data_IF_344361681953
#
_entry.id   IF_344361681953
#
_cell.length_a   1.000
_cell.length_b   1.000
_cell.length_c   1.000
_cell.angle_alpha   90.00
_cell.angle_beta   90.00
_cell.angle_gamma   90.00
#
_symmetry.space_group_name_H-M   'P 1'
#
loop_
_entity.id
_entity.type
_entity.pdbx_description
1 polymer ?
#
# COMPACT_ATOMS: atom_id res chain seq x y z
N UNK A 1 3.81 -25.35 -9.40
CA UNK A 1 3.96 -24.21 -9.88
C UNK A 1 3.50 -23.23 -8.90
N UNK A 2 4.78 -23.15 -7.88
CA UNK A 2 5.07 -22.05 -6.75
C UNK A 2 5.93 -21.19 -6.95
N UNK A 3 6.38 -20.56 -8.55
CA UNK A 3 7.08 -19.54 -8.68
C UNK A 3 6.61 -17.95 -8.63
N UNK A 4 4.99 -18.17 -9.16
CA UNK A 4 3.95 -17.19 -8.85
C UNK A 4 3.98 -16.84 -7.37
N UNK A 5 3.97 -17.49 -6.32
CA UNK A 5 3.69 -17.12 -5.35
C UNK A 5 4.68 -16.76 -4.04
N UNK A 6 5.73 -17.02 -4.31
CA UNK A 6 7.21 -16.73 -3.64
C UNK A 6 7.61 -15.26 -4.34
N UNK A 7 7.40 -15.14 -5.18
CA UNK A 7 7.79 -13.45 -6.69
C UNK A 7 6.96 -12.59 -5.97
N UNK A 8 5.77 -12.62 -6.01
CA UNK A 8 4.24 -11.81 -4.88
C UNK A 8 4.94 -11.69 -3.92
N UNK A 9 5.09 -12.42 -2.72
CA UNK A 9 5.35 -12.41 -1.71
C UNK A 9 6.56 -11.63 -1.37
N UNK A 10 7.70 -11.91 -2.33
CA UNK A 10 9.23 -11.03 -1.93
C UNK A 10 8.65 -9.68 -2.04
N UNK A 11 8.02 -9.33 -3.08
CA UNK A 11 7.52 -7.60 -3.61
C UNK A 11 6.87 -7.13 -1.85
N UNK A 12 6.24 -7.59 -1.61
CA UNK A 12 5.32 -7.57 -0.09
C UNK A 12 6.99 -7.40 1.21
N UNK A 13 7.49 -8.45 1.35
CA UNK A 13 8.33 -8.54 2.17
C UNK A 13 9.69 -7.20 1.94
N UNK A 14 9.80 -7.25 0.36
CA UNK A 14 10.78 -5.75 0.25
C UNK A 14 10.22 -4.82 0.63
N UNK A 15 8.71 -4.34 0.43
CA UNK A 15 8.25 -3.43 0.88
C UNK A 15 7.72 -3.09 2.22
N UNK A 16 7.82 -4.03 3.34
CA UNK A 16 7.68 -4.12 4.88
C UNK A 16 9.23 -3.85 5.36
N UNK A 17 10.08 -4.15 4.70
CA UNK A 17 11.88 -4.17 5.34
C UNK A 17 11.81 -3.20 4.47
N UNK A 18 11.41 -2.46 3.67
CA UNK A 18 11.90 -0.93 2.96
C UNK A 18 13.00 -1.39 2.10
N UNK A 19 13.24 -2.31 1.33
CA UNK A 19 14.49 -2.41 0.90
C UNK A 19 14.20 -2.07 -0.81
N UNK A 20 13.58 -0.61 -0.99
CA UNK A 20 13.55 0.13 -2.58
C UNK A 20 14.83 -0.39 -3.62
N UNK A 21 16.00 -0.81 -3.65
CA UNK A 21 16.74 -1.21 -4.37
C UNK A 21 16.20 -2.85 -4.84
N UNK A 22 15.88 -3.94 -3.73
CA UNK A 22 15.00 -5.27 -4.14
C UNK A 22 13.68 -4.71 -5.06
N UNK A 23 12.87 -4.23 -4.83
CA UNK A 23 11.57 -3.96 -5.19
C UNK A 23 11.63 -3.01 -6.61
N UNK A 24 12.89 -2.21 -6.71
CA UNK A 24 13.11 -1.73 -8.05
C UNK A 24 13.27 -3.10 -9.03
N UNK A 25 14.10 -3.67 -8.71
CA UNK A 25 14.56 -5.45 -9.60
C UNK A 25 13.34 -5.87 -9.39
N UNK A 26 12.64 -6.20 -9.07
CA UNK A 26 11.14 -7.18 -8.72
C UNK A 26 10.30 -6.57 -9.71
N UNK A 27 10.11 -5.58 -9.65
CA UNK A 27 9.42 -4.44 -10.66
C UNK A 27 9.68 -4.47 -12.11
N UNK A 28 10.66 -4.97 -12.55
CA UNK A 28 11.33 -5.00 -14.09
C UNK A 28 10.44 -5.94 -14.89
N UNK A 29 9.83 -6.81 -14.27
CA UNK A 29 9.12 -8.07 -14.97
C UNK A 29 7.75 -8.32 -14.01
N UNK A 30 7.08 -7.80 -15.32
CA UNK A 30 5.20 -7.77 -15.14
C UNK A 30 4.72 -6.63 -13.68
N UNK A 31 5.31 -5.47 -13.56
CA UNK A 31 5.43 -4.98 -12.29
C UNK A 31 3.39 -4.40 -11.85
N UNK A 32 2.76 -4.03 -12.98
CA UNK A 32 1.54 -4.14 -12.68
C UNK A 32 0.59 -5.38 -12.11
N UNK A 33 1.22 -6.61 -12.29
CA UNK A 33 0.91 -7.82 -11.68
C UNK A 33 1.02 -8.43 -10.37
N UNK A 34 2.32 -7.55 -10.20
CA UNK A 34 2.95 -7.93 -8.95
C UNK A 34 2.45 -6.82 -7.79
N UNK A 35 1.92 -5.63 -8.26
CA UNK A 35 1.37 -4.44 -7.12
C UNK A 35 0.12 -4.65 -7.00
N UNK A 36 -0.71 -5.51 -7.92
CA UNK A 36 -1.77 -5.85 -7.53
C UNK A 36 -2.17 -6.99 -7.00
N UNK A 37 -1.38 -7.83 -6.12
CA UNK A 37 -1.42 -9.05 -5.92
C UNK A 37 -1.86 -8.98 -4.24
N UNK A 38 -2.09 -9.61 -3.43
CA UNK A 38 -2.60 -9.67 -2.19
C UNK A 38 -2.03 -10.51 -1.17
N UNK A 39 -1.78 -10.07 -0.07
CA UNK A 39 -1.50 -11.40 0.72
C UNK A 39 -2.80 -12.40 1.51
N UNK A 40 -3.11 -13.11 2.55
CA UNK A 40 -4.41 -13.87 3.22
C UNK A 40 -4.95 -13.03 3.68
N UNK A 41 -4.56 -11.53 4.14
CA UNK A 41 -5.76 -10.17 4.71
C UNK A 41 -5.88 -9.95 3.70
N UNK A 42 -5.61 -9.52 2.36
CA UNK A 42 -6.16 -8.64 1.54
C UNK A 42 -4.94 -7.37 1.34
N UNK A 43 -4.18 -7.46 1.89
CA UNK A 43 -3.11 -6.14 1.88
C UNK A 43 -2.15 -6.30 0.92
N UNK A 44 -2.21 -5.34 0.20
CA UNK A 44 -0.87 -5.00 -0.67
C UNK A 44 0.45 -4.41 -0.64
N UNK A 45 1.34 -4.79 -1.46
CA UNK A 45 2.91 -4.12 -0.97
C UNK A 45 2.86 -2.80 -0.57
N UNK A 46 1.76 -2.07 -1.11
CA UNK A 46 1.76 -0.21 -0.61
C UNK A 46 1.48 -0.66 0.92
N UNK A 47 0.05 -1.07 1.18
CA UNK A 47 0.13 -1.32 2.22
C UNK A 47 0.75 -1.60 3.53
N UNK A 48 1.88 -2.54 2.98
CA UNK A 48 2.97 -3.04 4.00
C UNK A 48 4.48 -1.76 3.88
N UNK A 49 4.35 -1.64 2.56
CA UNK A 49 5.28 -0.21 2.67
C UNK A 49 4.55 1.13 3.74
N UNK A 50 3.47 1.64 3.93
CA UNK A 50 2.85 2.70 4.70
C UNK A 50 2.49 2.71 6.02
N UNK A 51 1.84 0.66 6.47
CA UNK A 51 2.20 0.31 7.80
C UNK A 51 3.82 0.38 8.33
N UNK A 52 4.75 0.41 7.69
CA UNK A 52 6.25 0.77 8.18
C UNK A 52 6.81 2.10 7.95
N UNK A 53 6.13 2.80 7.30
CA UNK A 53 6.23 4.26 7.20
C UNK A 53 7.65 4.59 6.22
N UNK A 54 7.75 3.20 5.08
CA UNK A 54 8.84 3.51 4.13
C UNK A 54 8.56 4.30 3.03
N UNK A 55 8.42 5.70 3.09
CA UNK A 55 8.63 6.74 1.73
C UNK A 55 9.12 5.91 0.59
N UNK A 56 10.63 6.28 0.62
CA UNK A 56 10.95 5.87 -0.38
C UNK A 56 10.43 4.34 -1.29
N UNK A 57 9.61 3.20 -0.72
CA UNK A 57 8.94 2.32 -1.45
C UNK A 57 7.57 2.59 -1.55
N UNK A 58 6.84 3.62 -0.86
CA UNK A 58 5.50 3.80 -1.48
C UNK A 58 5.81 4.99 -3.01
N UNK A 59 6.62 5.73 -2.43
CA UNK A 59 6.98 6.28 -3.80
C UNK A 59 7.37 5.80 -5.28
N UNK A 60 7.92 4.61 -5.13
CA UNK A 60 8.02 3.20 -5.70
C UNK A 60 6.90 2.49 -6.64
N UNK A 61 6.45 2.73 -5.60
CA UNK A 61 5.20 1.64 -5.94
C UNK A 61 3.65 2.36 -6.82
N UNK A 62 3.86 3.61 -6.15
CA UNK A 62 2.99 4.45 -6.59
C UNK A 62 3.59 4.65 -8.12
N UNK A 63 4.34 4.26 -8.40
CA UNK A 63 4.64 4.37 -10.16
C UNK A 63 3.99 3.61 -10.78
N UNK A 64 3.75 2.69 -10.38
CA UNK A 64 3.42 1.70 -10.97
C UNK A 64 1.39 1.21 -11.06
N UNK A 65 0.62 2.05 -11.61
CA UNK A 65 -1.07 1.43 -11.13
C UNK A 65 -0.97 2.39 -10.15
N UNK A 66 -0.82 3.70 -9.71
CA UNK A 66 -1.52 4.33 -8.42
C UNK A 66 -2.67 4.40 -7.98
N UNK A 67 -3.52 4.63 -9.07
CA UNK A 67 -5.01 4.48 -8.88
C UNK A 67 -5.69 3.21 -8.24
N UNK A 68 -5.36 2.37 -8.85
CA UNK A 68 -5.79 0.72 -8.34
C UNK A 68 -5.26 0.43 -7.05
N UNK A 69 -3.45 0.82 -6.55
CA UNK A 69 -3.37 0.84 -5.62
C UNK A 69 -3.91 1.60 -4.30
N UNK A 70 -3.95 3.11 -4.51
CA UNK A 70 -4.46 3.55 -3.69
C UNK A 70 -6.07 3.41 -3.21
N UNK A 71 -6.65 2.97 -4.17
CA UNK A 71 -8.06 2.46 -4.10
C UNK A 71 -8.39 1.44 -3.28
N UNK A 72 -7.51 -0.06 -3.51
CA UNK A 72 -7.36 -1.31 -3.01
C UNK A 72 -7.22 -1.40 -1.34
N UNK A 73 -8.20 -2.29 -0.74
CA UNK A 73 -8.90 -1.61 0.67
C UNK A 73 -8.47 -3.55 1.03
N UNK A 74 -7.52 -3.82 2.43
CA UNK A 74 -7.64 -5.58 2.94
C UNK A 74 -8.71 -5.79 3.23
N UNK A 75 -8.67 -6.41 3.64
CA UNK A 75 -10.34 -7.83 4.21
C UNK A 75 -10.98 -6.54 5.05
N UNK A 76 -10.07 -5.70 6.06
CA UNK A 76 -10.85 -4.94 7.30
C UNK A 76 -11.88 -3.43 6.47
N UNK A 77 -11.60 -3.61 5.27
CA UNK A 77 -11.65 -2.26 4.23
C UNK A 77 -10.91 -1.09 4.40
N UNK A 78 -9.60 -1.41 5.23
CA UNK A 78 -8.92 -0.44 5.47
C UNK A 78 -7.74 -0.27 3.91
N UNK A 79 -8.18 1.10 3.83
CA UNK A 79 -7.32 1.45 2.53
C UNK A 79 -5.39 1.81 3.19
N UNK A 80 -4.54 2.40 1.68
CA UNK A 80 -2.90 2.41 2.26
C UNK A 80 -3.22 3.87 2.81
N UNK A 81 -4.35 5.22 3.45
CA UNK A 81 -4.44 6.00 3.45
C UNK A 81 -4.77 5.96 4.77
N UNK A 82 -5.61 4.71 5.44
CA UNK A 82 -6.38 4.28 6.51
C UNK A 82 -4.91 4.15 7.40
N UNK A 83 -4.17 3.01 7.01
CA UNK A 83 -3.03 2.48 7.84
C UNK A 83 -1.65 3.78 7.77
N UNK A 84 -1.85 4.58 7.08
CA UNK A 84 -0.66 5.55 7.22
C UNK A 84 -1.24 6.45 8.25
N UNK A 85 -2.81 6.93 8.22
CA UNK A 85 -3.25 8.23 9.20
C UNK A 85 -3.27 7.45 10.77
N UNK A 86 -3.50 5.76 10.94
CA UNK A 86 -3.40 5.32 12.01
C UNK A 86 -2.12 5.22 12.95
N UNK A 87 -0.95 5.16 11.97
CA UNK A 87 0.42 5.04 12.45
C UNK A 87 1.00 6.50 12.51
N UNK A 88 0.55 7.50 12.03
CA UNK A 88 1.63 8.29 12.01
C UNK A 88 2.21 8.73 11.17
N UNK A 89 1.46 8.26 9.93
CA UNK A 89 2.83 8.21 8.96
C UNK A 89 2.87 9.66 7.90
N UNK A 90 2.82 10.74 8.21
CA UNK A 90 2.53 11.91 7.61
C UNK A 90 3.43 12.05 6.18
N UNK A 91 4.03 11.60 6.11
CA UNK A 91 4.52 11.75 4.86
C UNK A 91 4.57 10.78 3.40
N UNK A 92 4.08 9.84 4.38
CA UNK A 92 3.19 8.57 3.22
C UNK A 92 1.48 8.88 3.22
N UNK A 93 1.15 9.92 4.41
CA UNK A 93 -0.18 10.42 3.87
C UNK A 93 -0.40 11.83 2.89
N UNK A 94 1.10 12.45 3.06
CA UNK A 94 1.37 13.22 1.80
C UNK A 94 1.31 12.82 0.28
N UNK A 95 2.05 11.88 0.69
CA UNK A 95 2.23 10.87 -0.62
C UNK A 95 1.00 10.30 -1.29
N UNK A 96 0.06 9.78 -0.86
CA UNK A 96 -0.71 9.27 -1.26
C UNK A 96 -1.99 10.18 -1.56
N UNK A 97 -1.84 11.23 -1.06
CA UNK A 97 -3.04 12.18 -0.90
C UNK A 97 -2.96 12.79 -2.55
N UNK A 98 -1.54 12.47 -2.86
CA UNK A 98 -1.78 13.26 -4.66
C UNK A 98 -2.04 12.05 -5.53
N UNK A 99 -2.80 11.20 -4.90
CA UNK A 99 -3.68 10.23 -5.97
C UNK A 99 -4.65 10.23 -5.73
N UNK A 100 -6.38 10.51 -6.27
CA UNK A 100 -7.98 10.45 -6.08
C UNK A 100 -7.80 10.70 -4.32
N UNK A 101 -7.48 11.94 -3.81
CA UNK A 101 -7.32 12.32 -2.74
C UNK A 101 -8.83 12.61 -2.08
N UNK A 102 -10.17 12.72 -2.79
CA UNK A 102 -11.20 12.95 -2.61
C UNK A 102 -12.08 11.82 -2.45
N UNK A 103 -11.78 10.75 -3.56
CA UNK A 103 -11.94 8.98 -3.02
C UNK A 103 -11.59 8.47 -1.92
N UNK A 104 -10.39 8.83 -1.88
CA UNK A 104 -9.53 7.99 -0.26
C UNK A 104 -10.43 8.84 1.03
N UNK A 105 -10.08 9.77 0.67
CA UNK A 105 -11.04 10.64 2.01
C UNK A 105 -12.14 10.16 2.93
N UNK A 106 -13.11 9.90 1.71
CA UNK A 106 -14.09 9.30 1.76
C UNK A 106 -14.64 7.65 2.15
N UNK A 107 -12.90 6.96 1.83
CA UNK A 107 -13.30 5.49 1.71
C UNK A 107 -13.64 5.22 3.75
N UNK A 108 -14.15 4.43 4.12
CA UNK A 108 -14.27 4.05 5.46
C UNK A 108 -14.45 2.79 5.88
N UNK A 109 -13.66 2.22 6.54
CA UNK A 109 -13.65 1.02 7.23
C UNK A 109 -14.72 0.00 7.35
N UNK A 110 -14.47 -1.22 7.48
CA UNK A 110 -15.48 -2.33 7.88
C UNK A 110 -16.46 -1.45 9.23
N UNK A 111 -15.76 -0.82 10.09
CA UNK A 111 -16.27 0.09 10.95
C UNK A 111 -16.58 1.07 10.89
N UNK A 112 -16.68 1.47 9.87
CA UNK A 112 -16.93 3.21 9.60
C UNK A 112 -16.08 3.74 9.77
N UNK A 113 -14.83 3.61 10.24
CA UNK A 113 -13.75 4.41 10.37
C UNK A 113 -13.17 5.06 8.87
N UNK A 114 -13.28 6.38 9.19
CA UNK A 114 -12.02 7.43 7.76
C UNK A 114 -10.65 7.22 8.37
N UNK A 115 -10.05 7.60 7.52
CA UNK A 115 -8.71 8.21 7.63
C UNK A 115 -8.34 9.06 8.69
N UNK A 116 -8.96 10.04 8.74
CA UNK A 116 -8.78 11.14 9.73
C UNK A 116 -9.73 10.48 11.07
N UNK A 117 -10.52 9.74 11.20
CA UNK A 117 -10.77 9.60 12.61
C UNK A 117 -10.00 8.28 13.20
N UNK A 118 -8.89 7.53 12.48
CA UNK A 118 -7.78 7.14 12.81
C UNK A 118 -6.50 7.90 13.06
N UNK A 119 -6.81 9.20 12.72
CA UNK A 119 -5.43 9.91 12.95
C UNK A 119 -5.73 10.76 13.91
N UNK A 120 -7.25 10.36 14.60
CA UNK A 120 -7.75 11.24 16.02
C UNK A 120 -7.40 10.16 17.32
N UNK A 121 -7.03 8.91 16.98
CA UNK A 121 -6.59 7.91 17.73
C UNK A 121 -5.74 7.95 18.48
#
# INVERSE_FOLDING_TARGET
>A
MAAGSDRVLALMRAAEIGHGACMRHLLQHEPERQVKTVDRAGRTALMFAVINGHVGCVEQLLKHDPVSQVEATDNDQLSALMHAAQNGHDICVEQLLQYQPEAQVKSASTVGNTALMFAAQ
#
